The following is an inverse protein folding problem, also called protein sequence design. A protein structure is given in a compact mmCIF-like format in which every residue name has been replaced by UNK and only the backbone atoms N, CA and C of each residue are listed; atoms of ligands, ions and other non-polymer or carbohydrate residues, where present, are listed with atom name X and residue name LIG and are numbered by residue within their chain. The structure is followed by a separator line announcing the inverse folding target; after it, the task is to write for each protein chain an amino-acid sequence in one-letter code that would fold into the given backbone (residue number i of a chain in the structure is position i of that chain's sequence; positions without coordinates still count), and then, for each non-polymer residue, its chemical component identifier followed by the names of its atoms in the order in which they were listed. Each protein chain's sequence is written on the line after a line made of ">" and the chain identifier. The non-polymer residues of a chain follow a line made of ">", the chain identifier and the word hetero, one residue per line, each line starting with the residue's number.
data_IF_754995376109
#
_entry.id   IF_754995376109
#
_cell.length_a   1.000
_cell.length_b   1.000
_cell.length_c   1.000
_cell.angle_alpha   90.00
_cell.angle_beta   90.00
_cell.angle_gamma   90.00
#
_symmetry.space_group_name_H-M   'P 1'
#
loop_
_entity.id
_entity.type
_entity.pdbx_description
1 polymer ?
#
# COMPACT_ATOMS: atom_id res chain seq x y z
N UNK A 1 -4.65 -5.13 11.82
CA UNK A 1 -4.03 -6.30 12.72
C UNK A 1 -5.19 -6.42 13.81
N UNK A 2 -5.94 -6.20 13.97
CA UNK A 2 -7.16 -6.73 14.62
C UNK A 2 -7.83 -7.86 13.60
N UNK A 3 -8.47 -7.37 12.49
CA UNK A 3 -9.42 -8.32 11.59
C UNK A 3 -8.24 -9.69 11.21
N UNK A 4 -7.22 -9.78 11.31
CA UNK A 4 -5.68 -10.80 11.50
C UNK A 4 -5.76 -12.01 12.21
N UNK A 5 -5.68 -10.53 13.47
CA UNK A 5 -5.94 -11.79 14.85
C UNK A 5 -7.25 -11.99 15.21
N UNK A 6 -8.48 -11.70 14.62
CA UNK A 6 -9.78 -12.74 14.42
C UNK A 6 -9.72 -13.73 13.92
N UNK A 7 -9.21 -13.75 12.97
CA UNK A 7 -8.87 -14.90 11.57
C UNK A 7 -8.02 -15.94 12.32
N UNK A 8 -6.77 -15.51 12.86
CA UNK A 8 -5.92 -16.38 13.33
C UNK A 8 -6.17 -17.17 14.36
N UNK A 9 -7.38 -16.59 15.05
CA UNK A 9 -8.11 -17.57 16.41
C UNK A 9 -8.82 -18.16 16.04
N UNK A 10 -9.52 -17.98 14.99
CA UNK A 10 -10.69 -18.87 14.23
C UNK A 10 -10.00 -20.12 13.39
N UNK A 11 -8.34 -20.19 13.39
CA UNK A 11 -7.35 -21.24 12.83
C UNK A 11 -7.19 -20.95 11.40
N UNK A 12 -7.24 -19.77 10.77
CA UNK A 12 -7.02 -19.63 9.85
C UNK A 12 -5.67 -19.00 9.10
N UNK A 13 -4.96 -19.83 8.77
CA UNK A 13 -3.38 -18.88 8.19
C UNK A 13 -3.74 -17.57 7.51
N UNK A 14 -3.01 -16.62 7.95
CA UNK A 14 -3.66 -15.05 7.71
C UNK A 14 -1.98 -14.34 7.04
N UNK A 15 -1.77 -14.00 5.84
CA UNK A 15 -0.48 -13.02 5.44
C UNK A 15 -1.16 -11.80 4.82
N UNK A 16 -0.27 -10.75 4.30
CA UNK A 16 -0.07 -9.49 3.82
C UNK A 16 0.84 -9.41 3.02
N UNK A 17 0.30 -8.45 1.85
CA UNK A 17 1.21 -8.35 1.15
C UNK A 17 0.61 -6.38 0.92
N UNK A 18 1.46 -5.58 0.84
CA UNK A 18 1.75 -4.51 1.53
C UNK A 18 2.12 -3.84 -0.19
N UNK A 19 1.63 -2.80 -0.69
CA UNK A 19 1.37 -2.37 -2.13
C UNK A 19 2.72 -1.43 -2.11
N UNK A 20 2.52 -0.97 -1.05
CA UNK A 20 3.83 0.05 -0.50
C UNK A 20 5.27 -0.49 -1.49
N UNK A 21 5.49 -1.42 -0.16
CA UNK A 21 6.73 -2.26 -0.74
C UNK A 21 7.01 -2.52 -2.34
N UNK A 22 6.44 -2.17 -3.59
CA UNK A 22 6.27 -2.26 -4.49
C UNK A 22 6.87 -1.19 -5.21
N UNK A 23 6.73 -0.13 -4.54
CA UNK A 23 7.26 1.48 -5.20
C UNK A 23 8.92 1.36 -5.59
N UNK A 24 8.87 2.05 -6.59
CA UNK A 24 10.08 2.26 -7.10
C UNK A 24 10.93 3.31 -6.45
N UNK A 25 12.12 3.46 -6.39
CA UNK A 25 12.71 4.20 -5.90
C UNK A 25 12.03 5.87 -6.06
N UNK A 26 12.46 6.42 -5.11
CA UNK A 26 11.87 8.16 -5.00
C UNK A 26 12.48 8.76 -6.11
N UNK A 27 13.93 9.00 -6.35
CA UNK A 27 14.52 9.49 -7.25
C UNK A 27 14.08 9.18 -8.87
N UNK A 28 13.77 7.90 -8.61
CA UNK A 28 13.71 7.64 -10.31
C UNK A 28 12.27 8.26 -10.52
N UNK A 29 10.96 8.28 -9.62
CA UNK A 29 10.03 8.79 -10.05
C UNK A 29 10.08 10.39 -10.08
N UNK A 30 10.81 10.72 -9.14
CA UNK A 30 10.97 12.62 -8.96
C UNK A 30 11.55 12.72 -10.41
N UNK A 31 12.24 12.25 -10.90
CA UNK A 31 13.37 12.46 -12.04
C UNK A 31 11.98 12.23 -13.19
N UNK A 32 10.97 11.34 -13.25
CA UNK A 32 10.26 11.17 -14.42
C UNK A 32 8.62 11.87 -13.85
N UNK A 33 8.93 12.45 -13.12
CA UNK A 33 7.11 13.06 -12.78
C UNK A 33 6.45 11.97 -12.74
N UNK A 34 6.63 10.96 -12.22
CA UNK A 34 5.99 9.82 -11.91
C UNK A 34 5.42 10.33 -10.59
N UNK A 35 3.79 10.29 -10.57
CA UNK A 35 2.81 10.70 -9.25
C UNK A 35 3.07 9.12 -8.35
N UNK A 36 3.16 9.05 -7.00
CA UNK A 36 3.14 7.98 -6.38
C UNK A 36 2.21 7.11 -5.93
N UNK A 37 0.61 7.28 -6.27
CA UNK A 37 -0.49 6.63 -6.32
C UNK A 37 -0.76 6.17 -7.59
N UNK A 38 0.12 5.97 -8.31
CA UNK A 38 -0.44 5.10 -10.27
C UNK A 38 0.81 3.80 -9.87
N UNK A 39 -0.01 2.85 -11.07
CA UNK A 39 0.55 1.97 -11.05
C UNK A 39 1.92 1.94 -11.25
N UNK A 40 2.35 3.33 -12.50
CA UNK A 40 3.85 3.44 -13.16
C UNK A 40 4.66 3.29 -12.26
N UNK A 41 3.93 3.63 -10.72
CA UNK A 41 5.43 4.01 -9.38
C UNK A 41 5.57 2.71 -9.23
N UNK A 42 5.21 1.97 -9.22
CA UNK A 42 5.04 0.19 -8.76
C UNK A 42 6.15 -0.47 -10.06
N UNK A 43 6.96 -1.53 -9.53
CA UNK A 43 7.39 -2.84 -9.79
C UNK A 43 6.27 -3.55 -10.34
N UNK A 44 5.44 -3.06 -11.42
CA UNK A 44 3.79 -3.53 -11.58
C UNK A 44 4.01 -4.75 -11.93
N UNK A 45 5.15 -5.41 -12.76
CA UNK A 45 5.01 -6.61 -13.40
C UNK A 45 5.50 -7.28 -12.32
N UNK A 46 6.09 -7.18 -11.59
CA UNK A 46 6.53 -8.04 -9.90
C UNK A 46 5.05 -8.28 -9.07
N UNK A 47 4.35 -7.21 -8.79
CA UNK A 47 3.15 -6.85 -7.99
C UNK A 47 2.13 -8.11 -8.58
N UNK A 48 2.06 -7.98 -9.80
CA UNK A 48 1.23 -9.02 -10.94
C UNK A 48 1.40 -10.10 -10.75
N UNK A 49 2.99 -10.51 -10.76
CA UNK A 49 2.96 -12.19 -10.75
C UNK A 49 2.94 -12.80 -9.76
N UNK A 50 3.53 -12.01 -8.49
CA UNK A 50 3.10 -12.12 -6.83
C UNK A 50 1.62 -12.34 -6.74
N UNK A 51 0.94 -11.52 -6.80
CA UNK A 51 -0.76 -12.14 -6.74
C UNK A 51 -1.03 -13.75 -7.30
N UNK A 52 -0.65 -13.68 -8.35
CA UNK A 52 -0.82 -14.97 -9.28
C UNK A 52 -0.34 -15.73 -8.86
N UNK A 53 0.70 -15.94 -8.37
CA UNK A 53 1.68 -16.70 -7.84
C UNK A 53 0.98 -17.26 -6.70
N UNK A 54 0.93 -16.17 -5.52
CA UNK A 54 0.19 -16.98 -3.59
C UNK A 54 -0.83 -17.26 -3.89
N UNK A 55 -1.58 -16.72 -5.31
CA UNK A 55 -3.41 -17.27 -5.42
C UNK A 55 -3.43 -18.47 -5.93
N UNK A 56 -2.12 -19.12 -6.03
CA UNK A 56 -1.65 -20.63 -6.70
C UNK A 56 -1.40 -21.30 -5.75
N UNK A 57 -1.19 -20.63 -4.63
CA UNK A 57 -0.60 -21.99 -3.24
C UNK A 57 1.03 -21.65 -3.33
N UNK A 58 1.75 -20.75 -4.01
CA UNK A 58 3.15 -20.66 -3.94
C UNK A 58 3.91 -19.38 -3.12
N UNK A 59 4.83 -19.82 -2.59
CA UNK A 59 5.52 -18.82 -1.53
C UNK A 59 6.04 -18.10 -2.85
N UNK A 60 5.78 -16.67 -2.40
CA UNK A 60 6.31 -15.63 -3.17
C UNK A 60 7.77 -14.55 -2.39
N UNK A 61 8.62 -13.76 -3.18
CA UNK A 61 9.19 -13.14 -2.88
C UNK A 61 9.31 -11.69 -3.60
N UNK A 62 8.76 -10.73 -2.82
CA UNK A 62 8.49 -9.01 -2.87
C UNK A 62 9.70 -8.48 -2.91
N UNK A 63 9.39 -6.88 -3.47
CA UNK A 63 10.19 -6.08 -2.75
C UNK A 63 10.06 -5.43 -1.82
N UNK A 64 11.19 -4.95 -0.72
CA UNK A 64 11.19 -4.18 0.11
C UNK A 64 11.70 -2.68 -0.06
N UNK A 65 10.64 -2.08 0.51
CA UNK A 65 10.58 -0.57 0.06
C UNK A 65 11.45 0.06 1.29
N UNK A 66 12.33 1.00 1.54
CA UNK A 66 12.91 1.72 2.42
C UNK A 66 12.59 3.05 2.59
N UNK A 67 11.42 3.02 3.81
CA UNK A 67 10.27 4.23 3.80
C UNK A 67 11.63 5.71 4.27
N UNK A 68 12.58 5.38 4.49
CA UNK A 68 13.80 6.11 5.46
C UNK A 68 14.48 6.70 3.96
N UNK A 69 14.85 5.74 3.42
CA UNK A 69 15.94 6.20 2.70
C UNK A 69 15.22 6.42 1.22
N UNK A 70 13.81 6.06 1.15
CA UNK A 70 13.28 5.90 -0.13
C UNK A 70 13.25 5.10 -0.81
N UNK A 71 13.97 4.07 -1.01
CA UNK A 71 14.65 3.42 -2.43
C UNK A 71 13.99 2.24 -2.24
N UNK A 72 13.87 1.54 -3.48
CA UNK A 72 13.20 -0.19 -3.39
C UNK A 72 14.45 -1.26 -2.93
N UNK A 73 14.37 -2.40 -2.31
CA UNK A 73 15.29 -3.31 -2.96
C UNK A 73 15.58 -4.16 -4.26
N UNK A 74 14.49 -3.27 -4.94
CA UNK A 74 14.68 -4.12 -6.55
C UNK A 74 15.49 -2.59 -7.76
N UNK A 75 16.03 -2.89 -8.36
CA UNK A 75 16.15 -2.51 -9.61
C UNK A 75 15.03 -2.20 -10.48
N UNK A 76 15.02 -1.30 -11.85
CA UNK A 76 13.85 -1.29 -12.53
C UNK A 76 13.26 -2.14 -13.48
N UNK A 77 14.22 -2.86 -13.45
CA UNK A 77 14.24 -4.34 -14.10
C UNK A 77 13.09 -5.17 -13.61
N UNK A 78 13.29 -5.19 -12.30
CA UNK A 78 12.98 -6.41 -11.21
C UNK A 78 14.09 -7.32 -10.73
N UNK A 79 14.96 -7.03 -10.66
CA UNK A 79 16.20 -7.66 -10.12
C UNK A 79 16.52 -7.20 -8.73
N UNK A 80 16.61 -7.77 -7.51
CA UNK A 80 17.32 -7.88 -6.60
C UNK A 80 18.67 -7.00 -6.67
N UNK A 81 18.86 -5.92 -6.22
CA UNK A 81 20.30 -5.67 -6.00
C UNK A 81 20.94 -5.83 -5.21
N UNK A 82 22.73 -5.71 -5.40
CA UNK A 82 23.17 -6.27 -4.61
C UNK A 82 23.07 -6.45 -3.28
N UNK A 83 22.84 -5.02 -2.13
CA UNK A 83 22.90 -5.05 -1.17
C UNK A 83 20.98 -4.99 -0.62
N UNK A 84 20.35 -5.69 -1.53
CA UNK A 84 18.76 -5.84 -1.27
C UNK A 84 18.13 -7.07 -0.48
N UNK A 85 17.08 -6.59 0.36
CA UNK A 85 16.67 -7.69 1.33
C UNK A 85 15.58 -7.71 0.87
N UNK A 86 14.43 -8.85 -0.32
CA UNK A 86 13.53 -9.24 0.28
C UNK A 86 12.38 -9.36 0.63
N UNK A 87 11.05 -9.56 0.69
CA UNK A 87 10.34 -10.04 1.77
C UNK A 87 10.07 -10.99 1.83
N UNK A 88 10.16 -12.36 2.22
CA UNK A 88 9.25 -13.39 2.11
C UNK A 88 8.22 -13.67 2.38
N UNK A 89 7.00 -14.54 1.44
CA UNK A 89 5.73 -14.35 2.03
C UNK A 89 5.35 -15.75 1.79
N UNK A 90 4.69 -16.36 2.59
CA UNK A 90 4.33 -17.80 2.58
C UNK A 90 2.65 -17.67 1.96
N UNK A 91 2.55 -18.85 1.64
CA UNK A 91 0.83 -18.79 0.87
C UNK A 91 -0.11 -18.65 2.24
N UNK A 92 -1.50 -18.41 2.19
CA UNK A 92 -2.18 -18.44 3.39
C UNK A 92 -3.59 -18.94 2.90
N UNK A 93 -4.47 -19.18 4.14
CA UNK A 93 -5.78 -19.39 3.60
C UNK A 93 -7.04 -18.21 3.78
N UNK A 94 -5.79 -17.15 4.28
CA UNK A 94 -6.36 -15.61 4.04
C UNK A 94 -4.95 -14.31 3.24
N UNK A 95 -5.42 -13.91 2.39
CA UNK A 95 -4.71 -12.72 1.64
C UNK A 95 -4.87 -11.55 1.88
N UNK A 96 -4.36 -10.80 2.77
CA UNK A 96 -4.80 -9.11 2.66
C UNK A 96 -3.90 -8.73 1.53
N UNK A 97 -4.70 -8.19 0.64
CA UNK A 97 -3.48 -6.87 -0.30
C UNK A 97 -4.14 -5.54 0.76
N UNK A 98 -2.66 -4.89 1.33
CA UNK A 98 -3.25 -3.33 1.90
C UNK A 98 -2.76 -2.40 0.65
N UNK A 99 -3.18 -1.27 0.41
CA UNK A 99 -2.79 -0.16 -0.28
C UNK A 99 -3.48 0.70 -0.75
N UNK A 100 -3.15 1.71 -1.51
CA UNK A 100 -4.49 2.70 -1.11
C UNK A 100 -5.50 2.70 -2.60
N UNK A 101 -5.04 1.85 -3.62
CA UNK A 101 -5.66 1.61 -4.98
C UNK A 101 -5.57 0.17 -5.65
N UNK A 102 -5.23 -0.52 -5.12
CA UNK A 102 -5.59 -2.01 -4.98
C UNK A 102 -7.04 -2.35 -6.54
N UNK A 103 -8.06 -2.06 -6.06
CA UNK A 103 -9.30 -2.38 -6.74
C UNK A 103 -9.11 -1.51 -7.85
N UNK A 104 -8.38 -0.31 -8.29
CA UNK A 104 -8.12 0.27 -9.76
C UNK A 104 -6.98 -0.23 -10.47
N UNK A 105 -6.73 -1.79 -10.28
CA UNK A 105 -5.93 -2.15 -11.26
C UNK A 105 -6.97 -3.71 -11.64
N UNK A 106 -7.23 -2.79 -12.78
CA UNK A 106 -7.56 -3.63 -13.82
C UNK A 106 -7.06 -5.40 -14.05
N UNK A 107 -5.85 -5.73 -14.13
CA UNK A 107 -5.05 -6.60 -14.52
C UNK A 107 -5.11 -7.60 -13.74
N UNK A 108 -5.27 -7.15 -11.67
CA UNK A 108 -5.29 -7.70 -10.85
C UNK A 108 -6.42 -7.74 -10.09
N UNK A 109 -7.42 -6.44 -10.02
CA UNK A 109 -8.41 -6.78 -9.36
C UNK A 109 -9.62 -7.95 -9.15
N UNK A 110 -9.62 -8.50 -10.45
CA UNK A 110 -10.02 -10.19 -10.53
C UNK A 110 -9.89 -11.01 -9.70
N UNK A 111 -8.49 -11.04 -9.04
CA UNK A 111 -8.10 -11.97 -7.61
C UNK A 111 -8.75 -11.26 -6.41
N UNK A 112 -8.86 -10.25 -6.33
CA UNK A 112 -9.48 -9.84 -5.31
C UNK A 112 -11.06 -9.99 -5.11
N UNK A 113 -11.06 -11.20 -4.18
CA UNK A 113 -12.59 -11.69 -3.28
C UNK A 113 -13.21 -10.48 -2.66
N UNK A 114 -12.66 -9.67 -1.88
CA UNK A 114 -13.82 -9.04 -0.68
C UNK A 114 -12.80 -7.54 -0.83
N UNK A 115 -13.27 -6.48 -1.62
CA UNK A 115 -13.18 -5.02 -1.50
C UNK A 115 -13.39 -4.10 -0.28
N UNK A 116 -12.55 -4.06 0.67
CA UNK A 116 -12.60 -3.31 1.58
C UNK A 116 -12.10 -1.52 1.47
N UNK A 117 -12.77 -0.64 2.20
CA UNK A 117 -12.85 0.86 2.26
C UNK A 117 -12.48 1.20 2.88
N UNK A 118 -11.67 1.64 3.63
CA UNK A 118 -11.61 2.77 5.08
C UNK A 118 -11.72 3.78 4.84
N UNK A 119 -12.91 4.78 5.56
CA UNK A 119 -13.06 5.83 5.60
C UNK A 119 -12.67 6.64 6.80
N UNK A 120 -11.93 7.81 6.69
CA UNK A 120 -11.22 8.76 8.11
C UNK A 120 -11.86 10.28 7.62
N UNK A 121 -12.92 11.06 8.47
CA UNK A 121 -12.50 12.07 8.22
C UNK A 121 -11.53 12.78 7.96
N UNK A 122 -11.13 13.70 7.42
CA UNK A 122 -9.80 14.58 7.19
C UNK A 122 -9.39 15.30 8.69
N UNK A 123 -10.25 15.99 9.32
CA UNK A 123 -9.51 16.09 10.90
C UNK A 123 -9.18 14.66 11.21
N UNK A 124 -9.21 13.60 11.80
CA UNK A 124 -8.54 12.75 12.05
C UNK A 124 -7.57 11.73 11.72
N UNK A 125 -8.03 11.80 9.96
CA UNK A 125 -6.62 11.66 9.42
C UNK A 125 -5.58 12.89 9.13
N UNK A 126 -5.84 13.60 9.23
CA UNK A 126 -4.39 14.27 9.56
C UNK A 126 -3.55 14.57 10.60
N UNK A 127 -4.84 14.37 12.11
CA UNK A 127 -4.45 14.47 13.19
C UNK A 127 -3.40 12.87 13.18
N UNK A 128 -3.90 11.86 12.77
CA UNK A 128 -2.76 10.64 12.95
C UNK A 128 -1.82 10.47 11.70
N UNK A 129 -1.66 11.30 11.44
CA UNK A 129 -0.80 11.22 10.00
C UNK A 129 0.54 12.23 10.58
N UNK A 130 -0.56 13.46 11.21
CA UNK A 130 0.56 14.30 11.98
C UNK A 130 1.70 13.79 13.18
N UNK A 131 0.87 12.75 13.99
CA UNK A 131 1.61 12.24 14.56
C UNK A 131 2.66 11.05 14.49
N UNK A 132 2.26 10.53 13.49
CA UNK A 132 3.51 9.52 12.91
C UNK A 132 4.26 9.99 12.38
N UNK A 133 3.82 11.11 11.76
CA UNK A 133 4.96 11.67 10.46
C UNK A 133 5.85 12.66 11.06
N UNK A 134 4.94 13.80 12.01
CA UNK A 134 5.70 14.86 12.55
C UNK A 134 6.85 14.66 13.81
N UNK A 135 5.29 14.42 14.77
CA UNK A 135 6.25 13.79 16.39
C UNK A 135 6.99 12.66 16.32
N UNK A 136 6.38 11.72 15.88
CA UNK A 136 7.54 10.11 15.84
C UNK A 136 8.26 10.22 15.05
N UNK A 137 7.95 10.37 13.46
CA UNK A 137 9.21 10.03 12.69
C UNK A 137 10.41 10.99 12.42
N UNK A 138 9.89 12.39 12.94
CA UNK A 138 10.66 14.03 12.87
C UNK A 138 10.76 14.30 10.93
N UNK A 139 10.19 13.73 10.53
CA UNK A 139 10.06 13.17 8.87
C UNK A 139 9.97 14.94 7.80
N UNK A 140 9.32 15.32 8.35
CA UNK A 140 9.05 16.32 7.66
C UNK A 140 8.58 17.64 8.76
N UNK A 141 9.07 18.91 7.89
CA UNK A 141 8.77 20.09 8.96
C UNK A 141 6.88 20.60 8.87
N UNK A 142 6.63 20.94 10.17
CA UNK A 142 5.10 21.34 9.80
C UNK A 142 4.33 21.72 8.95
N UNK A 143 5.06 22.68 8.54
CA UNK A 143 4.29 23.83 7.61
C UNK A 143 4.61 23.05 5.97
N UNK A 144 5.30 22.44 5.62
CA UNK A 144 5.61 21.52 4.26
C UNK A 144 4.74 20.25 4.71
N UNK A 145 4.54 19.64 5.72
CA UNK A 145 3.69 18.78 5.72
C UNK A 145 2.39 18.99 5.77
N UNK A 146 1.66 20.26 6.05
CA UNK A 146 0.35 20.52 6.05
C UNK A 146 -0.24 20.65 4.68
N UNK A 147 1.12 21.17 3.94
CA UNK A 147 0.56 21.80 2.46
C UNK A 147 0.46 20.60 1.81
N UNK A 148 1.64 19.59 1.36
CA UNK A 148 1.85 18.59 1.06
C UNK A 148 0.26 17.58 1.81
N UNK A 149 -0.17 17.53 2.87
CA UNK A 149 -1.56 16.44 3.06
C UNK A 149 -2.34 17.45 2.58
N UNK A 150 -3.22 18.51 2.00
CA UNK A 150 -3.83 18.74 1.60
C UNK A 150 -3.73 18.84 0.02
N UNK A 151 -2.70 19.10 -0.40
CA UNK A 151 -2.34 18.65 -2.20
C UNK A 151 -2.62 17.34 -2.18
N UNK A 152 -2.10 16.66 -1.33
CA UNK A 152 -2.32 14.78 -1.95
C UNK A 152 -3.83 14.66 -1.81
N UNK A 153 -4.50 15.13 -0.69
CA UNK A 153 -5.74 14.43 -0.24
C UNK A 153 -6.57 15.29 -1.71
N UNK A 154 -6.65 16.05 -1.71
CA UNK A 154 -7.46 16.20 -3.74
C UNK A 154 -7.03 15.54 -4.93
N UNK A 155 -5.70 15.02 -4.98
CA UNK A 155 -5.65 14.35 -5.27
C UNK A 155 -5.83 12.75 -5.27
N UNK A 156 -5.37 11.99 -4.28
CA UNK A 156 -6.26 11.41 -3.76
C UNK A 156 -7.58 10.81 -3.65
N UNK A 157 -8.48 11.71 -3.27
CA UNK A 157 -9.86 11.66 -3.83
C UNK A 157 -10.14 11.50 -5.03
N UNK A 158 -10.00 12.11 -6.03
CA UNK A 158 -10.08 12.07 -7.54
C UNK A 158 -9.91 10.70 -7.62
N UNK A 159 -8.83 10.13 -8.05
CA UNK A 159 -8.15 9.31 -8.63
C UNK A 159 -8.08 7.89 -7.60
N UNK A 160 -8.19 7.99 -6.52
CA UNK A 160 -8.70 6.63 -5.41
C UNK A 160 -9.87 6.15 -4.84
N UNK A 161 -9.83 7.70 -3.87
CA UNK A 161 -10.96 7.47 -3.06
C UNK A 161 -12.69 7.32 -3.30
N UNK A 162 -12.77 8.09 -4.26
CA UNK A 162 -14.22 7.98 -5.01
C UNK A 162 -14.43 6.82 -5.75
N UNK A 163 -13.10 6.27 -6.97
CA UNK A 163 -13.73 5.41 -8.13
C UNK A 163 -13.61 4.07 -6.86
N UNK A 164 -12.79 3.82 -5.96
CA UNK A 164 -13.09 2.35 -4.76
C UNK A 164 -14.46 2.45 -4.55
N UNK A 165 -14.92 3.52 -3.80
CA UNK A 165 -15.92 3.52 -3.07
C UNK A 165 -17.52 3.09 -4.24
N UNK A 166 -17.07 3.13 -5.35
CA UNK A 166 -17.89 2.88 -6.55
C UNK A 166 -17.93 0.94 -6.68
N UNK A 167 -17.12 0.72 -6.12
CA UNK A 167 -16.64 -0.78 -6.61
C UNK A 167 -16.37 -2.08 -5.48
N UNK A 168 -16.40 -0.74 -4.21
CA UNK A 168 -16.20 -1.93 -2.88
C UNK A 168 -17.46 -2.33 -2.85
N UNK A 169 -16.96 -3.66 -1.47
CA UNK A 169 -18.32 -4.63 -1.11
C UNK A 169 -18.00 -4.17 0.64
N UNK A 170 -17.50 -3.65 0.82
CA UNK A 170 -17.78 -2.97 2.30
C UNK A 170 -16.73 -1.77 2.78
N UNK A 171 -17.28 -0.53 2.76
CA UNK A 171 -16.69 0.40 3.66
C UNK A 171 -16.79 0.26 5.26
N UNK A 172 -15.55 0.81 6.09
CA UNK A 172 -15.60 0.99 7.53
C UNK A 172 -14.74 2.65 7.45
N UNK A 173 -16.36 2.97 8.53
CA UNK A 173 -15.76 4.46 8.94
C UNK A 173 -14.70 4.40 10.21
N UNK A 174 -13.66 4.78 10.66
CA UNK A 174 -12.64 4.57 11.16
C UNK A 174 -12.59 5.88 11.82
N UNK A 175 -13.47 6.83 11.37
CA UNK A 175 -13.50 8.63 12.16
C UNK A 175 -13.79 8.44 13.73
N UNK A 176 -13.99 7.65 14.14
CA UNK A 176 -14.79 7.36 15.91
C UNK A 176 -13.56 6.61 16.66
N UNK A 177 -12.93 5.76 16.01
CA UNK A 177 -11.67 5.27 16.33
C UNK A 177 -10.58 6.03 17.15
N UNK A 178 -10.28 6.79 17.89
CA UNK A 178 -9.35 7.80 18.56
C UNK A 178 -8.51 6.29 19.18
#
# INVERSE_FOLDING_TARGET
>A
ERLREAFEQDGQRVTSIELDNFLTDREYREQKGIFTQGKQALHFELFKQSLVDITQGKKISIPRYDFVFATSSHDLDGHLKPDGAPIEIEPADIIFIEGNFPFLIPEVVHLIGIKVVYLTDDPVRMKRKWKRDIDYRKKYEPTYFRNRFFKDQFIMAEIAYRPQLEVCDICVDTSGSA
#
